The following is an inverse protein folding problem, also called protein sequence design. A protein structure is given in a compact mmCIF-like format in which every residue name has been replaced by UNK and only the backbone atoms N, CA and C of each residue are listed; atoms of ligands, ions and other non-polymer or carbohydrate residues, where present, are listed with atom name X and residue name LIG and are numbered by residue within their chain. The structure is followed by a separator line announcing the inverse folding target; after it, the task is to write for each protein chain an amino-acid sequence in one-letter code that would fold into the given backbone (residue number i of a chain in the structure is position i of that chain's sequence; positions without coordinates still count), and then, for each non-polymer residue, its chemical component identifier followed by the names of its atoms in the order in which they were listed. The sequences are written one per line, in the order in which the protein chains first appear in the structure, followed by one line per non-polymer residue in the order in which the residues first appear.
data_IF_546824523560
#
_entry.id   IF_546824523560
#
_cell.length_a   1.000
_cell.length_b   1.000
_cell.length_c   1.000
_cell.angle_alpha   90.00
_cell.angle_beta   90.00
_cell.angle_gamma   90.00
#
_symmetry.space_group_name_H-M   'P 1'
#
loop_
_entity.id
_entity.type
_entity.pdbx_description
1 polymer ?
#
# COMPACT_ATOMS: atom_id res chain seq x y z
N UNK A 1 13.33 -35.32 36.32
CA UNK A 1 13.12 -34.19 37.21
C UNK A 1 12.35 -33.47 36.13
N UNK A 2 11.06 -33.51 35.63
CA UNK A 2 9.67 -32.85 36.89
C UNK A 2 9.90 -31.19 36.23
N UNK A 3 9.46 -31.17 35.38
CA UNK A 3 8.29 -29.93 34.33
C UNK A 3 7.73 -29.79 35.06
N UNK A 4 6.67 -28.48 35.76
CA UNK A 4 5.95 -27.67 36.56
C UNK A 4 5.47 -26.53 35.34
N UNK A 5 4.33 -26.63 34.53
CA UNK A 5 3.25 -25.74 33.94
C UNK A 5 2.47 -25.51 34.94
N UNK A 6 2.23 -24.20 34.95
CA UNK A 6 1.43 -23.24 35.77
C UNK A 6 0.47 -22.73 34.99
N UNK A 7 -0.83 -23.20 34.51
CA UNK A 7 -1.71 -22.70 34.15
C UNK A 7 -2.90 -21.76 34.60
N UNK A 8 -3.16 -20.53 34.19
CA UNK A 8 -3.86 -19.54 34.54
C UNK A 8 -5.14 -19.44 33.70
N UNK A 9 -6.29 -19.53 34.67
CA UNK A 9 -7.40 -19.60 34.40
C UNK A 9 -7.43 -18.35 33.96
N UNK A 10 -8.00 -17.20 33.05
CA UNK A 10 -8.90 -16.73 32.82
C UNK A 10 -10.56 -16.94 32.64
N UNK A 11 -11.17 -16.53 33.33
CA UNK A 11 -12.46 -16.18 33.30
C UNK A 11 -12.92 -15.27 32.09
N UNK A 12 -14.03 -15.50 31.01
CA UNK A 12 -14.39 -14.38 30.95
C UNK A 12 -16.00 -14.28 30.72
N UNK A 13 -16.09 -13.32 32.13
CA UNK A 13 -17.80 -13.18 32.10
C UNK A 13 -18.15 -12.04 30.39
N UNK A 14 -19.85 -13.16 30.97
CA UNK A 14 -20.08 -12.66 29.38
C UNK A 14 -21.18 -11.55 30.10
N UNK A 15 -21.44 -10.23 29.16
CA UNK A 15 -22.13 -9.96 28.57
C UNK A 15 -22.95 -9.55 27.63
N UNK A 16 -24.11 -10.40 27.31
CA UNK A 16 -25.30 -9.67 26.97
C UNK A 16 -25.70 -9.22 25.93
N UNK A 17 -26.50 -10.10 24.63
CA UNK A 17 -27.64 -9.91 24.17
C UNK A 17 -27.50 -8.23 23.17
N UNK A 18 -27.38 -8.33 21.73
CA UNK A 18 -28.06 -7.48 21.20
C UNK A 18 -28.07 -8.35 19.74
N UNK A 19 -29.51 -8.96 19.77
CA UNK A 19 -30.40 -9.79 18.50
C UNK A 19 -30.73 -8.80 17.37
N UNK A 20 -29.90 -8.06 16.81
CA UNK A 20 -30.02 -7.20 15.55
C UNK A 20 -30.58 -7.85 14.54
N UNK A 21 -31.94 -8.71 14.83
CA UNK A 21 -32.35 -8.84 13.54
C UNK A 21 -33.43 -7.80 12.66
N UNK A 22 -32.54 -7.84 11.83
CA UNK A 22 -32.66 -7.13 10.42
C UNK A 22 -33.03 -7.48 9.00
N UNK A 23 -33.08 -8.70 8.22
CA UNK A 23 -33.76 -8.91 7.32
C UNK A 23 -35.24 -9.22 7.11
N UNK A 24 -35.72 -8.48 7.16
CA UNK A 24 -37.22 -8.17 6.99
C UNK A 24 -37.30 -8.30 5.37
N UNK A 25 -37.45 -9.87 4.91
CA UNK A 25 -38.27 -10.49 3.51
C UNK A 25 -39.09 -9.70 3.44
N UNK A 26 -39.78 -8.45 3.09
CA UNK A 26 -41.14 -8.95 2.82
C UNK A 26 -41.47 -9.52 1.78
N UNK A 27 -42.19 -10.59 2.02
CA UNK A 27 -43.03 -11.37 1.40
C UNK A 27 -44.15 -10.63 0.85
N UNK A 28 -44.45 -10.24 -0.26
CA UNK A 28 -45.23 -10.00 -1.14
C UNK A 28 -46.65 -10.54 -1.46
N UNK A 29 -47.44 -10.94 -0.69
CA UNK A 29 -48.96 -11.32 -1.25
C UNK A 29 -48.97 -11.52 -1.91
N UNK A 30 -49.86 -13.51 -2.23
CA UNK A 30 -51.25 -13.56 -2.64
C UNK A 30 -51.52 -13.14 -4.06
N UNK A 31 -50.93 -13.69 -5.20
CA UNK A 31 -50.81 -14.11 -6.62
C UNK A 31 -52.22 -15.51 -6.26
N UNK A 32 -53.71 -15.22 -6.47
CA UNK A 32 -54.23 -16.72 -6.45
C UNK A 32 -53.96 -17.50 -8.19
N UNK A 33 -54.10 -18.40 -7.76
CA UNK A 33 -53.79 -19.61 -8.84
C UNK A 33 -55.19 -19.54 -9.58
N UNK A 34 -54.95 -18.63 -10.56
CA UNK A 34 -56.47 -18.32 -11.76
C UNK A 34 -56.18 -20.23 -12.24
N UNK A 35 -57.63 -20.83 -12.12
CA UNK A 35 -57.75 -21.65 -12.25
C UNK A 35 -57.58 -21.92 -13.98
N UNK A 36 -56.65 -22.52 -15.03
CA UNK A 36 -56.53 -22.13 -16.24
C UNK A 36 -57.43 -23.94 -16.53
N UNK A 37 -58.72 -22.88 -17.57
CA UNK A 37 -59.59 -24.37 -18.36
C UNK A 37 -58.30 -25.14 -19.19
N UNK A 38 -58.44 -26.36 -18.76
CA UNK A 38 -57.90 -27.33 -19.64
C UNK A 38 -58.60 -27.51 -20.71
N UNK A 39 -58.58 -26.29 -21.89
CA UNK A 39 -58.61 -26.55 -23.36
C UNK A 39 -58.17 -27.86 -23.61
N UNK A 40 -58.75 -28.79 -23.42
CA UNK A 40 -58.34 -30.33 -24.26
C UNK A 40 -59.05 -29.96 -25.72
N UNK A 41 -58.15 -29.13 -26.55
CA UNK A 41 -57.74 -29.28 -28.00
C UNK A 41 -57.57 -31.04 -28.78
N UNK A 42 -58.70 -31.58 -28.59
CA UNK A 42 -58.00 -32.54 -29.21
C UNK A 42 -58.48 -32.47 -30.64
N UNK A 43 -57.18 -32.37 -31.18
CA UNK A 43 -56.74 -32.37 -32.63
C UNK A 43 -57.20 -33.56 -33.40
N UNK A 44 -57.80 -33.88 -33.97
CA UNK A 44 -58.29 -34.91 -35.20
C UNK A 44 -57.51 -34.97 -36.37
N UNK A 45 -56.14 -35.18 -36.09
CA UNK A 45 -55.41 -35.45 -37.24
C UNK A 45 -55.45 -36.72 -37.85
N UNK A 46 -56.60 -36.58 -39.10
CA UNK A 46 -55.79 -37.70 -40.11
C UNK A 46 -54.74 -37.31 -40.95
N UNK A 47 -53.63 -37.15 -40.35
CA UNK A 47 -52.22 -37.06 -41.49
C UNK A 47 -51.94 -38.68 -41.58
N UNK A 48 -51.35 -38.77 -42.92
CA UNK A 48 -50.95 -39.73 -43.39
C UNK A 48 -49.18 -39.68 -42.85
N UNK A 49 -49.22 -40.85 -42.02
CA UNK A 49 -47.66 -41.43 -40.89
C UNK A 49 -46.58 -40.69 -41.84
N UNK A 50 -46.50 -40.70 -43.42
CA UNK A 50 -44.91 -40.08 -43.82
C UNK A 50 -45.07 -38.59 -44.00
N UNK A 51 -46.01 -37.98 -43.20
CA UNK A 51 -46.60 -36.49 -43.48
C UNK A 51 -46.19 -36.11 -42.24
N UNK A 52 -46.68 -36.74 -41.21
CA UNK A 52 -46.10 -36.31 -39.54
C UNK A 52 -44.84 -36.95 -39.62
N UNK A 53 -44.43 -37.52 -39.92
CA UNK A 53 -42.81 -37.99 -39.92
C UNK A 53 -41.95 -36.25 -40.31
N UNK A 54 -42.53 -36.15 -41.35
CA UNK A 54 -41.45 -35.07 -42.30
C UNK A 54 -41.89 -33.57 -41.68
N UNK A 55 -42.93 -33.30 -40.92
CA UNK A 55 -42.93 -32.19 -39.97
C UNK A 55 -42.44 -32.38 -38.58
N UNK A 56 -42.55 -33.33 -37.88
CA UNK A 56 -41.57 -33.27 -36.89
C UNK A 56 -40.56 -33.14 -37.33
N UNK A 57 -39.47 -34.03 -37.77
CA UNK A 57 -38.24 -33.70 -38.59
C UNK A 57 -38.01 -32.00 -38.97
N UNK A 58 -39.12 -31.44 -39.57
CA UNK A 58 -38.83 -29.83 -40.41
C UNK A 58 -39.09 -28.92 -38.95
N UNK A 59 -39.90 -29.39 -37.76
CA UNK A 59 -39.91 -28.90 -36.48
C UNK A 59 -38.36 -28.90 -35.74
N UNK A 60 -37.42 -30.26 -35.84
CA UNK A 60 -36.49 -29.94 -35.07
C UNK A 60 -35.41 -28.96 -35.85
N UNK A 61 -34.85 -29.02 -37.23
CA UNK A 61 -34.51 -28.21 -37.86
C UNK A 61 -34.55 -26.87 -37.32
N UNK A 62 -35.91 -26.36 -37.77
CA UNK A 62 -35.96 -25.01 -37.43
C UNK A 62 -35.55 -24.54 -35.81
N UNK A 63 -35.75 -25.75 -35.10
CA UNK A 63 -35.86 -25.07 -33.10
C UNK A 63 -34.21 -25.38 -33.17
N UNK A 64 -33.09 -26.33 -33.59
CA UNK A 64 -32.21 -26.28 -33.71
C UNK A 64 -31.44 -25.33 -34.44
N UNK A 65 -32.11 -24.52 -35.78
CA UNK A 65 -31.35 -23.47 -36.21
C UNK A 65 -31.94 -22.17 -35.69
N UNK A 66 -32.94 -22.25 -34.69
CA UNK A 66 -33.19 -20.85 -34.13
C UNK A 66 -32.06 -20.93 -32.97
N UNK A 67 -31.95 -22.13 -31.89
CA UNK A 67 -31.29 -22.30 -30.75
C UNK A 67 -29.61 -22.07 -31.12
N UNK A 68 -29.50 -22.49 -32.28
CA UNK A 68 -28.29 -22.37 -32.83
C UNK A 68 -27.24 -20.73 -33.30
N UNK A 69 -28.13 -19.67 -33.88
CA UNK A 69 -28.63 -18.62 -33.85
C UNK A 69 -28.70 -18.16 -33.08
N UNK A 70 -29.06 -17.95 -31.99
CA UNK A 70 -29.61 -17.44 -30.64
C UNK A 70 -27.89 -17.71 -29.68
N UNK A 71 -27.49 -19.16 -29.92
CA UNK A 71 -26.48 -19.21 -29.11
C UNK A 71 -25.18 -18.07 -29.50
N UNK A 72 -24.99 -18.40 -31.05
CA UNK A 72 -24.21 -17.32 -31.38
C UNK A 72 -23.94 -16.25 -31.79
N UNK A 73 -25.32 -15.44 -31.47
CA UNK A 73 -25.65 -13.77 -31.12
C UNK A 73 -24.85 -13.55 -29.65
N UNK A 74 -25.60 -14.42 -28.79
CA UNK A 74 -25.23 -14.27 -27.44
C UNK A 74 -23.56 -14.25 -27.27
N UNK A 75 -23.00 -15.92 -27.95
CA UNK A 75 -21.56 -15.74 -28.13
C UNK A 75 -20.88 -14.70 -28.29
N UNK A 76 -21.14 -14.24 -29.67
CA UNK A 76 -20.43 -13.25 -30.30
C UNK A 76 -20.53 -11.66 -29.53
N UNK A 77 -21.43 -11.65 -28.67
CA UNK A 77 -21.44 -10.51 -28.08
C UNK A 77 -20.28 -10.65 -26.61
N UNK A 78 -20.21 -12.17 -26.25
CA UNK A 78 -19.64 -11.75 -25.36
C UNK A 78 -18.11 -12.43 -25.25
N UNK A 79 -17.95 -12.63 -26.49
CA UNK A 79 -16.35 -12.67 -27.54
C UNK A 79 -15.73 -11.44 -27.59
N UNK A 80 -16.65 -10.85 -28.02
CA UNK A 80 -16.01 -9.35 -27.70
C UNK A 80 -15.85 -8.27 -26.63
N UNK A 81 -16.47 -8.39 -26.10
CA UNK A 81 -16.41 -8.26 -24.41
C UNK A 81 -15.31 -9.06 -23.95
N UNK A 82 -15.38 -10.08 -24.26
CA UNK A 82 -13.82 -10.97 -23.57
C UNK A 82 -12.48 -10.28 -24.34
N UNK A 83 -12.88 -10.43 -25.73
CA UNK A 83 -11.61 -9.49 -26.68
C UNK A 83 -11.41 -8.51 -26.28
N UNK A 84 -12.24 -7.27 -26.00
CA UNK A 84 -12.17 -6.05 -25.47
C UNK A 84 -11.09 -6.03 -23.65
N UNK A 85 -11.86 -6.69 -23.44
CA UNK A 85 -11.23 -7.39 -21.88
C UNK A 85 -9.56 -8.14 -21.76
N UNK A 86 -9.22 -8.33 -22.99
CA UNK A 86 -8.05 -9.09 -22.96
C UNK A 86 -6.94 -7.93 -23.87
N UNK A 87 -7.56 -6.85 -24.42
CA UNK A 87 -6.65 -5.98 -25.02
C UNK A 87 -5.99 -4.96 -24.00
N UNK A 88 -4.34 -4.90 -24.38
CA UNK A 88 -3.78 -4.01 -23.34
C UNK A 88 -4.48 -2.78 -23.47
N UNK A 89 -4.60 -2.02 -22.09
CA UNK A 89 -4.98 -0.61 -21.32
C UNK A 89 -3.90 0.05 -22.19
N UNK A 90 -4.05 1.20 -22.90
CA UNK A 90 -3.79 2.15 -23.24
C UNK A 90 -3.09 3.35 -22.62
N UNK A 91 -2.07 4.10 -22.10
CA UNK A 91 -1.82 5.63 -21.14
C UNK A 91 -1.15 5.68 -21.52
N UNK A 92 -0.69 7.34 -20.60
CA UNK A 92 0.52 7.58 -20.52
C UNK A 92 1.12 7.98 -19.22
N UNK A 93 2.23 7.86 -18.97
CA UNK A 93 2.65 8.04 -17.61
C UNK A 93 3.23 9.32 -17.76
N UNK A 94 3.34 9.87 -16.64
CA UNK A 94 3.69 11.28 -15.87
C UNK A 94 4.04 11.16 -14.78
N UNK A 95 5.47 11.49 -14.37
CA UNK A 95 6.26 11.26 -12.96
C UNK A 95 6.58 13.02 -12.70
N UNK A 96 6.00 13.22 -11.71
CA UNK A 96 6.32 14.78 -10.98
C UNK A 96 6.92 14.77 -9.93
N UNK A 97 8.51 15.08 -10.06
CA UNK A 97 9.39 15.58 -8.98
C UNK A 97 9.90 16.54 -8.66
N UNK A 98 9.74 17.14 -7.46
CA UNK A 98 10.30 18.22 -7.26
C UNK A 98 12.13 18.73 -7.57
N UNK A 99 12.67 19.62 -8.02
CA UNK A 99 13.89 19.81 -8.33
C UNK A 99 14.67 19.94 -6.89
N UNK A 100 14.28 20.56 -5.78
CA UNK A 100 14.34 20.86 -4.45
C UNK A 100 14.12 19.43 -3.62
N UNK A 101 13.70 18.61 -4.06
CA UNK A 101 13.42 17.12 -2.58
C UNK A 101 15.04 16.09 -2.61
N UNK A 102 16.01 16.56 -1.47
CA UNK A 102 16.70 15.36 -1.77
C UNK A 102 16.16 14.22 -1.36
N UNK A 103 16.70 12.97 -1.78
CA UNK A 103 15.99 11.55 -1.57
C UNK A 103 14.90 11.60 -1.82
N UNK A 104 14.32 12.11 -2.19
CA UNK A 104 12.65 11.92 -3.15
C UNK A 104 12.79 10.60 -3.70
N UNK A 105 13.42 10.21 -4.34
CA UNK A 105 13.56 8.91 -5.09
C UNK A 105 12.83 9.06 -6.12
N UNK A 106 12.66 7.76 -6.86
CA UNK A 106 11.74 7.67 -7.81
C UNK A 106 10.45 6.67 -7.85
N UNK A 107 9.33 6.66 -8.70
CA UNK A 107 8.09 5.57 -8.21
C UNK A 107 8.35 4.33 -9.41
N UNK A 108 9.74 4.03 -9.38
CA UNK A 108 10.13 2.97 -10.43
C UNK A 108 9.42 1.29 -9.61
N UNK A 109 9.55 1.23 -8.99
CA UNK A 109 8.81 -0.08 -8.34
C UNK A 109 7.00 -0.43 -8.43
N UNK A 110 6.79 1.16 -8.25
CA UNK A 110 5.18 1.56 -9.07
C UNK A 110 5.04 1.11 -10.54
N UNK A 111 6.32 1.73 -11.26
CA UNK A 111 5.92 2.12 -12.49
C UNK A 111 6.33 0.30 -13.10
N UNK A 112 7.30 -0.47 -13.11
CA UNK A 112 7.59 -1.46 -12.62
C UNK A 112 6.32 -2.49 -12.43
N UNK A 113 5.70 -2.45 -11.66
CA UNK A 113 4.94 -2.49 -10.97
C UNK A 113 3.47 -2.90 -12.02
N UNK A 114 3.59 -1.73 -12.65
CA UNK A 114 2.28 -1.26 -13.56
C UNK A 114 2.82 -1.67 -14.84
N UNK A 115 4.42 -1.82 -15.50
CA UNK A 115 4.18 -2.12 -16.62
C UNK A 115 3.67 -3.85 -16.25
N UNK A 116 3.88 -4.84 -15.40
CA UNK A 116 4.01 -6.15 -15.23
C UNK A 116 2.61 -6.35 -15.44
N UNK A 117 1.50 -5.14 -15.70
CA UNK A 117 0.20 -5.21 -15.96
C UNK A 117 -0.07 -5.24 -17.54
N UNK A 118 -1.16 -5.58 -17.85
CA UNK A 118 -1.78 -6.22 -18.90
C UNK A 118 -1.86 -4.42 -19.81
N UNK A 119 -1.18 -3.56 -19.85
CA UNK A 119 -1.07 -2.10 -20.26
C UNK A 119 -0.11 -1.63 -21.49
N UNK A 120 -0.15 -0.96 -22.17
CA UNK A 120 1.02 0.08 -22.71
C UNK A 120 0.82 0.97 -22.59
N UNK A 121 1.99 1.60 -22.38
CA UNK A 121 2.19 2.93 -21.91
C UNK A 121 2.71 3.84 -23.50
N UNK A 122 2.17 4.37 -23.80
CA UNK A 122 2.01 5.12 -25.06
C UNK A 122 2.95 6.67 -24.70
N UNK A 123 3.26 6.99 -24.08
CA UNK A 123 3.64 8.04 -23.58
C UNK A 123 4.37 8.01 -22.00
N UNK A 124 5.22 8.48 -22.23
CA UNK A 124 6.46 8.87 -20.94
C UNK A 124 6.71 10.07 -20.59
N UNK A 125 6.77 11.32 -19.46
CA UNK A 125 6.95 12.26 -18.88
C UNK A 125 7.33 12.33 -17.76
N UNK A 126 8.42 13.14 -17.79
CA UNK A 126 9.23 13.50 -16.84
C UNK A 126 9.01 14.99 -16.40
N UNK A 127 8.06 15.71 -15.36
CA UNK A 127 8.02 16.90 -15.20
C UNK A 127 8.44 16.92 -13.99
N UNK A 128 9.50 18.64 -13.67
CA UNK A 128 9.79 19.36 -12.71
C UNK A 128 8.30 20.20 -11.61
N UNK A 129 8.12 19.64 -10.94
CA UNK A 129 6.96 20.45 -9.85
C UNK A 129 6.66 21.56 -10.24
N UNK A 130 7.84 22.61 -10.30
CA UNK A 130 7.58 24.30 -10.85
C UNK A 130 7.11 24.49 -11.83
N UNK A 131 7.24 23.48 -13.03
CA UNK A 131 6.93 23.66 -14.20
C UNK A 131 5.33 24.07 -13.99
N UNK A 132 4.47 24.81 -15.26
CA UNK A 132 3.23 25.56 -15.03
C UNK A 132 2.37 24.01 -15.18
N UNK A 133 2.86 23.13 -16.45
CA UNK A 133 2.16 21.96 -17.13
C UNK A 133 2.13 20.96 -15.25
N UNK A 134 2.84 21.15 -14.71
CA UNK A 134 3.04 20.00 -13.38
C UNK A 134 2.41 20.58 -12.34
N UNK A 135 1.94 21.68 -12.38
CA UNK A 135 1.10 22.17 -11.44
C UNK A 135 -0.43 22.58 -11.53
N UNK A 136 -0.70 22.41 -12.98
CA UNK A 136 -2.55 22.08 -13.39
C UNK A 136 -2.60 20.64 -13.34
N UNK A 137 -1.65 19.98 -13.22
CA UNK A 137 -1.87 18.32 -13.18
C UNK A 137 -2.15 18.02 -11.43
N UNK A 138 -1.03 18.50 -10.51
CA UNK A 138 -0.94 18.65 -9.43
C UNK A 138 -2.37 19.13 -8.77
N UNK A 139 -3.10 20.47 -9.35
CA UNK A 139 -4.18 21.03 -8.84
C UNK A 139 -5.49 20.24 -9.44
N UNK A 140 -5.08 19.63 -10.42
CA UNK A 140 -6.66 18.65 -11.16
C UNK A 140 -6.41 17.48 -10.95
N UNK A 141 -5.45 16.45 -10.56
CA UNK A 141 -5.58 15.60 -9.64
C UNK A 141 -5.29 15.43 -8.22
N UNK A 142 -5.51 16.97 -7.37
CA UNK A 142 -5.59 17.12 -6.02
C UNK A 142 -4.23 16.42 -5.24
N UNK A 143 -2.89 16.41 -6.12
CA UNK A 143 -2.45 15.87 -5.40
C UNK A 143 -1.38 16.58 -4.32
N UNK A 144 -1.37 15.66 -3.04
CA UNK A 144 -1.01 16.28 -2.11
C UNK A 144 0.32 16.22 -1.42
N UNK A 145 1.24 15.61 -1.97
CA UNK A 145 2.49 14.68 -1.74
C UNK A 145 3.06 14.54 -2.99
N UNK A 146 4.35 14.60 -3.24
CA UNK A 146 5.53 14.79 -4.17
C UNK A 146 7.28 13.73 -3.79
N UNK A 147 7.19 13.17 -4.66
CA UNK A 147 6.76 12.61 -5.93
C UNK A 147 5.81 12.23 -6.08
N UNK A 148 4.98 12.44 -7.61
CA UNK A 148 4.04 11.87 -7.58
C UNK A 148 3.95 11.20 -9.28
N UNK A 149 3.72 9.96 -9.31
CA UNK A 149 3.19 8.89 -10.44
C UNK A 149 1.74 9.32 -11.10
N UNK A 150 1.16 9.68 -12.44
CA UNK A 150 0.08 9.71 -12.90
C UNK A 150 0.01 8.71 -14.41
N UNK A 151 -0.28 7.45 -14.14
CA UNK A 151 -1.16 7.11 -15.14
C UNK A 151 -2.38 7.58 -15.65
N UNK A 152 -2.31 8.10 -16.96
CA UNK A 152 -3.87 8.65 -17.90
C UNK A 152 -4.30 7.75 -18.82
N UNK A 153 -4.84 7.52 -19.36
CA UNK A 153 -6.25 7.49 -19.88
C UNK A 153 -7.05 7.32 -21.29
N UNK A 154 -7.45 7.53 -22.41
CA UNK A 154 -8.38 8.36 -22.71
C UNK A 154 -9.55 7.23 -22.87
N UNK A 155 -9.61 6.35 -21.98
CA UNK A 155 -10.87 5.56 -21.95
C UNK A 155 -11.16 5.20 -20.16
N UNK A 156 -11.80 4.80 -19.71
CA UNK A 156 -12.32 4.64 -18.18
C UNK A 156 -11.30 3.40 -17.98
N UNK A 157 -10.52 3.25 -17.42
CA UNK A 157 -9.36 2.32 -16.21
C UNK A 157 -10.43 1.60 -16.26
N UNK A 158 -10.11 0.31 -16.15
CA UNK A 158 -10.34 -1.28 -15.77
C UNK A 158 -10.61 -1.29 -14.26
N UNK A 159 -11.58 -2.09 -13.80
CA UNK A 159 -12.11 -2.13 -12.30
C UNK A 159 -10.66 -2.78 -11.87
N UNK A 160 -10.02 -3.56 -12.87
CA UNK A 160 -9.54 -4.72 -12.39
C UNK A 160 -7.93 -4.56 -12.43
N UNK A 161 -7.75 -3.06 -12.89
CA UNK A 161 -6.78 -2.61 -13.18
C UNK A 161 -7.02 -1.80 -11.94
N UNK A 162 -7.52 -1.39 -11.50
CA UNK A 162 -7.51 -0.01 -10.06
C UNK A 162 -7.72 -0.62 -8.86
N UNK A 163 -8.21 -2.12 -8.94
CA UNK A 163 -7.98 -2.80 -8.09
C UNK A 163 -6.59 -3.54 -7.91
N UNK A 164 -5.70 -3.93 -8.39
CA UNK A 164 -4.67 -4.25 -8.68
C UNK A 164 -3.59 -3.20 -8.20
N UNK A 165 -4.33 -1.87 -8.56
CA UNK A 165 -3.13 -0.89 -8.57
C UNK A 165 -3.38 -0.33 -6.85
N UNK A 166 -4.62 -0.42 -6.62
CA UNK A 166 -4.58 -0.21 -4.88
C UNK A 166 -3.70 -0.37 -4.06
N UNK A 167 -3.62 -1.57 -3.47
CA UNK A 167 -2.66 -2.42 -2.57
C UNK A 167 -1.13 -1.40 -2.62
N UNK A 168 -0.61 -0.62 -4.00
CA UNK A 168 0.48 -0.09 -4.15
C UNK A 168 0.72 1.14 -3.45
N UNK A 169 -0.65 2.28 -3.15
CA UNK A 169 -0.88 3.55 -2.87
C UNK A 169 -1.40 4.34 -3.95
N UNK A 170 -1.74 3.23 -5.19
CA UNK A 170 -2.48 3.98 -6.03
C UNK A 170 -4.11 4.55 -5.61
N UNK A 171 -4.65 5.63 -6.51
CA UNK A 171 -5.75 5.75 -6.02
C UNK A 171 -6.08 6.49 -7.24
N UNK A 172 -7.47 5.87 -7.52
CA UNK A 172 -8.22 6.51 -8.95
C UNK A 172 -8.83 7.96 -8.35
N UNK A 173 -8.75 8.85 -9.58
CA UNK A 173 -9.38 10.73 -9.90
C UNK A 173 -9.64 10.70 -11.21
N UNK A 174 -11.40 10.31 -10.78
CA UNK A 174 -12.24 10.03 -11.91
C UNK A 174 -12.11 8.97 -12.75
N UNK A 175 -12.42 8.87 -13.43
CA UNK A 175 -12.58 7.48 -14.69
C UNK A 175 -11.25 7.20 -14.88
N UNK A 176 -10.45 7.72 -15.39
CA UNK A 176 -9.55 7.86 -16.95
C UNK A 176 -8.05 8.54 -16.21
N UNK A 177 -8.08 8.22 -14.60
CA UNK A 177 -6.47 8.31 -13.94
C UNK A 177 -6.18 7.53 -12.80
N UNK A 178 -5.48 7.17 -12.55
CA UNK A 178 -4.19 6.71 -11.39
C UNK A 178 -3.21 7.50 -10.87
N UNK A 179 -3.18 7.76 -9.52
CA UNK A 179 -2.23 8.60 -9.29
C UNK A 179 -1.83 7.75 -7.74
N UNK A 180 -0.18 7.75 -7.63
CA UNK A 180 0.47 7.57 -6.96
C UNK A 180 1.34 8.45 -6.27
N UNK A 181 0.88 8.43 -4.99
CA UNK A 181 1.42 9.37 -4.28
C UNK A 181 2.74 9.06 -3.39
N UNK A 182 3.67 9.26 -2.94
CA UNK A 182 4.92 8.55 -2.06
C UNK A 182 4.19 9.29 -0.81
N UNK A 183 3.85 7.97 0.10
CA UNK A 183 3.09 8.18 0.98
C UNK A 183 4.25 7.86 2.17
N UNK A 184 5.66 7.25 1.60
CA UNK A 184 6.60 7.04 2.87
C UNK A 184 7.60 8.31 2.48
N UNK A 185 8.37 9.04 3.42
CA UNK A 185 9.45 9.92 3.48
C UNK A 185 11.02 9.62 3.28
N UNK A 186 11.23 10.57 2.30
CA UNK A 186 10.72 11.88 2.21
C UNK A 186 10.30 12.15 0.94
N UNK A 187 9.17 13.26 0.96
CA UNK A 187 8.44 13.95 0.14
C UNK A 187 7.86 15.13 0.32
N UNK A 188 8.20 16.07 -0.83
CA UNK A 188 7.16 17.49 -0.57
C UNK A 188 6.14 17.57 -0.39
N UNK A 189 5.38 18.57 0.54
CA UNK A 189 4.07 18.71 0.57
C UNK A 189 3.97 20.00 -0.25
N UNK A 190 2.82 19.60 -1.19
CA UNK A 190 2.52 20.71 -2.58
C UNK A 190 1.62 21.78 -1.72
N UNK A 191 0.97 21.72 -0.44
CA UNK A 191 0.70 22.86 0.32
C UNK A 191 1.64 24.02 1.03
N UNK A 192 3.13 23.64 1.41
CA UNK A 192 3.42 24.35 2.16
C UNK A 192 5.31 24.39 1.50
N UNK A 193 4.93 23.65 0.48
CA UNK A 193 6.27 23.39 -0.32
C UNK A 193 7.60 22.59 0.68
N UNK A 194 7.51 22.27 2.31
CA UNK A 194 7.96 21.72 2.91
C UNK A 194 8.91 20.23 2.58
N UNK A 195 9.97 19.73 2.90
CA UNK A 195 10.08 18.67 2.32
C UNK A 195 10.08 17.70 3.75
N UNK A 196 9.01 16.78 3.83
CA UNK A 196 9.19 15.82 5.30
C UNK A 196 10.11 14.62 5.22
N UNK A 197 10.30 13.99 6.82
CA UNK A 197 10.58 13.25 6.82
C UNK A 197 12.37 13.19 6.31
N UNK A 198 12.96 14.58 6.08
CA UNK A 198 14.62 14.74 6.14
C UNK A 198 15.23 15.02 7.41
N UNK A 199 15.76 13.56 7.98
CA UNK A 199 16.51 13.16 9.14
C UNK A 199 17.92 14.09 9.59
N UNK A 200 18.09 14.47 10.60
CA UNK A 200 19.63 14.98 10.88
C UNK A 200 19.93 13.61 12.40
N UNK A 201 21.23 13.30 12.49
CA UNK A 201 21.73 12.52 12.82
C UNK A 201 22.99 13.19 13.63
N UNK A 202 22.50 12.61 15.05
CA UNK A 202 23.88 13.25 16.00
C UNK A 202 24.70 11.94 16.74
N UNK A 203 25.59 11.35 15.92
CA UNK A 203 26.23 10.37 16.95
C UNK A 203 27.60 11.11 17.76
N UNK A 204 27.03 10.29 19.07
CA UNK A 204 27.57 10.60 20.11
C UNK A 204 28.48 9.22 20.32
N UNK A 205 29.96 9.85 20.25
CA UNK A 205 31.31 8.48 20.17
C UNK A 205 32.28 8.88 21.26
N UNK A 206 33.37 7.93 21.58
CA UNK A 206 34.29 7.81 22.39
C UNK A 206 35.57 7.59 22.18
N UNK A 207 36.08 8.56 21.57
CA UNK A 207 37.69 8.56 21.06
C UNK A 207 38.64 7.74 21.94
N UNK A 208 37.88 7.91 22.93
CA UNK A 208 39.06 6.68 23.90
C UNK A 208 38.93 5.51 24.49
N UNK A 209 37.81 5.18 23.60
CA UNK A 209 37.46 3.51 23.47
C UNK A 209 37.25 3.04 21.86
N UNK A 210 38.75 2.48 22.32
CA UNK A 210 39.42 1.85 20.70
C UNK A 210 38.39 0.52 20.70
N UNK A 211 37.55 -0.04 21.42
CA UNK A 211 37.51 -1.10 21.47
C UNK A 211 35.52 -1.22 20.66
N UNK A 212 35.58 0.50 20.75
CA UNK A 212 33.73 0.51 21.26
C UNK A 212 33.46 0.17 19.48
N UNK A 213 32.55 -0.53 19.26
CA UNK A 213 31.84 -0.45 17.65
C UNK A 213 31.49 0.89 17.09
N UNK A 214 31.65 0.63 15.51
CA UNK A 214 31.87 2.26 14.82
C UNK A 214 30.78 2.35 14.56
N UNK A 215 29.96 3.58 15.45
CA UNK A 215 28.27 3.80 15.51
C UNK A 215 28.22 4.37 14.15
N UNK A 216 29.00 5.36 13.52
CA UNK A 216 28.65 5.84 12.28
C UNK A 216 28.38 4.72 11.47
N UNK A 217 29.30 4.12 10.62
CA UNK A 217 29.23 2.89 9.92
C UNK A 217 27.73 1.61 9.86
N UNK A 218 27.65 1.64 11.38
CA UNK A 218 26.77 0.82 12.04
C UNK A 218 25.43 1.21 12.13
N UNK A 219 25.41 2.35 12.35
CA UNK A 219 23.71 3.30 12.64
C UNK A 219 23.35 3.44 11.96
N UNK A 220 24.30 3.90 10.34
CA UNK A 220 23.84 4.52 9.02
C UNK A 220 23.29 3.32 8.35
N UNK A 221 23.70 2.15 8.18
CA UNK A 221 23.33 1.23 7.54
C UNK A 221 21.74 0.47 8.36
N UNK A 222 22.15 0.66 9.63
CA UNK A 222 21.00 -0.11 9.92
C UNK A 222 19.49 1.02 9.77
N UNK A 223 19.57 2.72 9.79
CA UNK A 223 18.94 4.09 9.53
C UNK A 223 18.32 3.56 8.12
N UNK A 224 19.55 3.74 7.00
CA UNK A 224 19.35 3.42 5.39
C UNK A 224 18.36 1.74 5.10
N UNK A 225 18.42 0.35 5.68
CA UNK A 225 17.63 -0.26 6.00
C UNK A 225 16.17 0.26 6.47
N UNK A 226 15.89 0.67 7.13
CA UNK A 226 14.66 1.50 7.55
C UNK A 226 14.01 2.50 6.79
N UNK A 227 14.95 2.78 5.67
CA UNK A 227 14.66 3.75 4.22
C UNK A 227 14.85 5.17 4.69
N UNK A 228 15.26 5.52 6.09
CA UNK A 228 15.78 7.22 6.71
C UNK A 228 16.33 7.59 5.63
N UNK A 229 15.98 8.67 5.65
CA UNK A 229 16.77 10.14 4.69
C UNK A 229 17.50 10.57 5.33
N UNK A 230 18.83 10.36 5.67
CA UNK A 230 19.72 11.14 6.35
C UNK A 230 20.54 12.31 5.49
N UNK A 231 19.59 13.92 6.09
CA UNK A 231 20.45 14.78 5.61
C UNK A 231 21.80 16.08 6.08
N UNK A 232 21.42 15.49 7.07
CA UNK A 232 22.83 16.08 8.12
C UNK A 232 23.06 15.41 9.22
N UNK A 233 24.82 15.24 9.36
CA UNK A 233 25.29 14.69 10.21
C UNK A 233 26.15 15.00 11.18
N UNK A 234 26.36 14.90 12.46
CA UNK A 234 27.17 15.23 13.35
C UNK A 234 27.76 14.29 14.32
N UNK A 235 29.06 14.48 14.57
CA UNK A 235 29.67 13.56 15.27
C UNK A 235 30.16 14.19 16.41
N UNK A 236 30.33 13.86 17.63
CA UNK A 236 30.36 14.08 18.60
C UNK A 236 31.29 13.42 19.90
N UNK A 237 32.69 13.96 19.79
CA UNK A 237 32.68 13.01 20.84
C UNK A 237 32.52 13.58 22.60
N UNK A 238 32.35 12.62 23.82
CA UNK A 238 31.84 12.76 24.68
C UNK A 238 32.71 13.59 25.41
N UNK A 239 34.06 13.59 25.31
CA UNK A 239 34.94 14.60 25.98
C UNK A 239 34.88 16.03 25.43
N UNK A 240 33.84 16.30 23.71
CA UNK A 240 33.85 18.16 23.59
C UNK A 240 33.24 18.26 24.19
N UNK A 241 33.15 19.71 24.88
CA UNK A 241 32.13 20.80 25.22
C UNK A 241 30.76 20.63 25.28
N UNK A 242 30.48 20.03 23.59
CA UNK A 242 28.86 20.17 22.77
C UNK A 242 28.62 18.85 23.38
N UNK A 243 29.26 18.07 23.99
CA UNK A 243 28.50 16.27 24.18
C UNK A 243 27.59 16.68 25.67
N UNK A 244 28.53 17.35 26.18
CA UNK A 244 27.73 17.66 28.71
C UNK A 244 26.58 17.92 27.81
N UNK A 245 26.06 19.01 27.46
CA UNK A 245 24.54 19.13 27.49
C UNK A 245 23.97 18.17 27.16
N UNK A 246 24.06 17.64 25.79
CA UNK A 246 23.39 16.77 25.48
C UNK A 246 23.27 15.16 26.03
N UNK A 247 24.06 15.28 26.51
CA UNK A 247 23.82 13.05 27.50
C UNK A 247 23.64 14.07 28.81
N UNK A 248 23.53 15.80 29.30
CA UNK A 248 22.78 15.72 30.36
C UNK A 248 20.86 15.83 29.73
N UNK A 249 20.64 16.38 29.12
CA UNK A 249 19.38 16.69 28.58
C UNK A 249 18.77 15.58 28.00
N UNK A 250 19.28 14.15 27.43
CA UNK A 250 18.61 13.06 27.07
C UNK A 250 19.35 11.88 28.50
N UNK A 251 19.97 12.09 29.51
CA UNK A 251 20.31 11.34 30.15
C UNK A 251 21.10 9.72 29.85
N UNK A 252 21.73 10.26 28.91
CA UNK A 252 22.63 8.97 28.03
C UNK A 252 23.37 8.71 29.30
N UNK A 253 23.86 6.90 29.27
CA UNK A 253 23.99 6.48 30.05
C UNK A 253 25.34 5.83 29.37
N UNK A 254 24.86 5.49 28.05
CA UNK A 254 26.00 4.57 27.31
C UNK A 254 26.20 4.95 25.71
N UNK A 255 27.85 5.00 25.44
CA UNK A 255 28.44 4.90 24.22
C UNK A 255 29.41 4.25 23.42
N UNK A 256 28.98 4.12 22.34
CA UNK A 256 28.65 5.38 21.71
C UNK A 256 27.41 4.92 20.94
N UNK A 257 26.55 6.28 20.98
CA UNK A 257 24.88 6.42 20.72
C UNK A 257 24.49 7.18 19.67
N UNK A 258 23.28 7.24 19.21
CA UNK A 258 22.50 8.20 18.39
C UNK A 258 21.92 8.43 19.14
N UNK A 259 21.63 10.10 18.64
CA UNK A 259 20.04 10.91 18.56
C UNK A 259 19.59 11.41 17.34
N UNK A 260 18.29 11.12 17.16
CA UNK A 260 17.52 11.32 15.68
C UNK A 260 16.85 12.60 16.18
N UNK A 261 16.42 13.41 14.84
CA UNK A 261 15.64 14.55 14.91
C UNK A 261 13.97 14.19 14.79
N UNK A 262 13.10 14.84 15.51
CA UNK A 262 11.81 14.55 15.55
C UNK A 262 11.35 13.93 14.15
N UNK A 263 11.67 14.42 12.72
CA UNK A 263 11.47 13.64 11.56
C UNK A 263 11.60 12.28 11.19
N UNK A 264 12.50 11.62 12.20
CA UNK A 264 12.46 10.11 12.04
C UNK A 264 11.05 9.09 12.82
N UNK A 265 10.20 10.73 13.22
CA UNK A 265 9.22 9.80 13.97
C UNK A 265 7.98 9.04 12.18
N UNK A 266 8.07 9.95 11.50
CA UNK A 266 7.48 9.60 10.02
C UNK A 266 8.13 8.52 9.23
N UNK A 267 8.66 7.69 9.95
CA UNK A 267 9.40 6.38 9.57
C UNK A 267 8.46 5.23 9.86
N UNK A 268 7.46 4.58 9.55
CA UNK A 268 6.54 3.67 10.34
C UNK A 268 7.26 2.33 10.83
N UNK A 269 8.20 1.84 9.79
CA UNK A 269 9.21 0.94 10.00
C UNK A 269 9.80 0.81 10.83
N UNK A 270 10.69 2.31 11.31
CA UNK A 270 11.17 2.27 12.34
C UNK A 270 10.39 3.09 13.89
N UNK A 271 9.57 3.05 13.97
CA UNK A 271 8.32 3.30 14.65
C UNK A 271 8.76 1.98 15.51
N UNK A 272 7.80 1.72 14.53
CA UNK A 272 7.36 -0.45 14.91
C UNK A 272 9.08 -1.27 16.17
N UNK A 273 9.59 -0.58 15.81
CA UNK A 273 10.94 -1.43 16.20
C UNK A 273 11.20 0.22 17.33
N UNK A 274 11.29 1.03 17.21
CA UNK A 274 11.84 2.23 18.43
C UNK A 274 11.95 2.09 19.66
N UNK A 275 10.66 1.54 20.05
CA UNK A 275 10.46 1.03 21.65
C UNK A 275 11.23 -0.11 22.46
N UNK A 276 11.71 -0.52 21.15
CA UNK A 276 12.58 -1.85 22.01
C UNK A 276 13.75 -1.66 21.89
N UNK A 277 14.45 0.03 20.86
CA UNK A 277 16.06 -0.07 21.52
C UNK A 277 16.07 1.73 22.14
N UNK A 278 15.34 2.20 21.99
CA UNK A 278 15.42 3.68 21.84
C UNK A 278 14.10 4.13 23.11
N UNK A 279 14.42 5.50 23.21
CA UNK A 279 12.80 6.68 23.47
C UNK A 279 12.59 7.58 23.00
N UNK A 280 11.42 8.12 22.94
CA UNK A 280 11.01 9.22 22.37
C UNK A 280 11.22 10.62 23.71
N UNK A 281 11.87 11.52 23.37
CA UNK A 281 12.10 12.66 24.40
C UNK A 281 10.74 13.53 24.37
N UNK A 282 11.05 14.52 25.00
CA UNK A 282 10.01 15.15 25.24
C UNK A 282 9.47 16.32 23.99
N UNK A 283 11.14 16.96 23.75
CA UNK A 283 11.11 17.79 22.46
C UNK A 283 10.96 16.68 21.09
N UNK A 284 10.62 15.60 21.04
CA UNK A 284 10.46 14.75 19.79
C UNK A 284 11.18 13.73 19.17
N UNK A 285 12.90 14.44 19.81
CA UNK A 285 13.76 13.84 19.28
C UNK A 285 13.98 12.14 20.10
N UNK A 286 14.66 11.49 19.10
CA UNK A 286 14.67 10.07 19.24
C UNK A 286 16.15 9.60 19.85
N UNK A 287 16.11 8.86 21.11
CA UNK A 287 17.49 8.25 21.30
C UNK A 287 17.81 7.09 21.61
N UNK A 288 18.78 6.47 21.11
CA UNK A 288 18.96 4.76 21.45
C UNK A 288 19.57 4.84 22.60
N UNK A 289 18.93 3.54 23.21
CA UNK A 289 19.50 3.18 24.42
C UNK A 289 20.00 1.68 24.66
N UNK A 290 19.55 0.57 23.75
CA UNK A 290 19.91 -0.13 23.55
C UNK A 290 21.68 -1.18 22.90
N UNK A 291 22.34 -0.83 23.33
CA UNK A 291 23.01 -1.09 23.00
C UNK A 291 23.10 -2.90 22.58
N UNK A 292 22.29 -3.81 23.26
CA UNK A 292 22.80 -4.91 23.00
C UNK A 292 21.97 -5.09 21.98
N UNK A 293 21.09 -4.29 21.16
CA UNK A 293 20.45 -4.58 20.02
C UNK A 293 21.55 -4.83 18.99
N UNK A 294 22.49 -3.84 18.98
CA UNK A 294 23.43 -4.00 17.86
C UNK A 294 24.84 -5.24 18.29
N UNK A 295 24.80 -5.64 19.65
CA UNK A 295 25.95 -6.49 19.22
C UNK A 295 26.73 -6.13 19.46
N UNK A 296 27.15 -4.48 19.76
CA UNK A 296 28.42 -4.25 19.49
C UNK A 296 29.11 -3.24 21.29
N UNK A 297 30.30 -3.80 20.91
CA UNK A 297 30.97 -2.99 22.51
C UNK A 297 30.91 -1.74 22.66
N UNK A 298 30.31 -1.44 23.75
CA UNK A 298 30.32 0.11 24.47
C UNK A 298 30.69 0.53 25.53
N UNK A 299 31.19 1.66 25.90
CA UNK A 299 31.35 2.27 27.71
C UNK A 299 30.32 2.44 28.40
N UNK A 300 29.79 1.83 29.31
CA UNK A 300 28.73 2.87 30.39
C UNK A 300 29.02 4.26 30.89
N UNK A 301 28.83 5.03 31.16
CA UNK A 301 29.19 6.21 31.34
C UNK A 301 28.97 6.11 33.02
N UNK A 302 27.87 5.80 33.26
CA UNK A 302 27.90 5.88 35.29
C UNK A 302 28.48 4.47 35.38
N UNK A 303 29.37 3.57 34.78
CA UNK A 303 30.35 2.77 35.56
C UNK A 303 31.56 3.29 35.03
N UNK A 304 31.84 3.77 34.11
CA UNK A 304 33.14 4.01 33.72
C UNK A 304 33.76 2.92 32.59
N UNK A 305 32.83 1.70 32.86
CA UNK A 305 33.68 0.19 32.09
C UNK A 305 33.02 0.36 30.69
N UNK A 306 33.35 -0.66 29.90
CA UNK A 306 33.24 -0.98 28.76
C UNK A 306 33.00 -2.52 28.57
N UNK A 307 31.83 -2.58 28.44
CA UNK A 307 31.02 -3.66 27.99
C UNK A 307 31.21 -4.69 27.09
N UNK A 308 31.71 -5.39 26.83
CA UNK A 308 32.06 -6.37 25.33
C UNK A 308 30.67 -7.07 24.84
N UNK A 309 30.46 -7.21 23.91
CA UNK A 309 29.88 -8.47 22.86
C UNK A 309 29.98 -9.20 23.70
N UNK A 310 28.54 -9.96 24.47
CA UNK A 310 28.87 -11.49 24.26
C UNK A 310 28.91 -12.68 23.57
#
# INVERSE_FOLDING_TARGET
MTTEHQEEDRKIDGDEQSTHSCCAVKEKDGTQPEKAKKDTWSINLKIKPVSMLATVLGIVVILNTIVMGWFTLTVNGKLNDAIEQTKPQSGSLTLIIPSDCPGCGELEAQKQYLEGQNITITDERRLDASSDTAKAIIQKEKIAQLPAMIFSSKNPIRAELTRAAEPTGARASGDTALVWEKIQPPYANVQNGNVAGLVSVTYLTDKSCTACYDVVNTQRSILQNFGVAIVAEKIIDISDAAAKPLLKLYNITSVPTIILSQEAGMYSSLMQVWPQVGSTEADGAYVFRTMEAVGGTYRNLTTGKIVEKK
#
